data_IF_847568050317
#
_entry.id   IF_847568050317
#
_cell.length_a   1.000
_cell.length_b   1.000
_cell.length_c   1.000
_cell.angle_alpha   90.00
_cell.angle_beta   90.00
_cell.angle_gamma   90.00
#
_symmetry.space_group_name_H-M   'P 1'
#
loop_
_entity.id
_entity.type
_entity.pdbx_description
1 polymer ?
#
# COMPACT_ATOMS: atom_id res chain seq x y z
N UNK A 1 3.00 24.87 -31.67
CA UNK A 1 4.49 23.78 -30.87
C UNK A 1 4.20 23.34 -29.45
N UNK A 2 3.52 22.53 -29.72
CA UNK A 2 3.77 21.40 -28.07
C UNK A 2 4.74 21.32 -27.01
N UNK A 3 4.12 22.23 -25.98
CA UNK A 3 4.88 21.82 -24.66
C UNK A 3 5.05 20.07 -24.71
N UNK A 4 6.19 19.65 -24.88
CA UNK A 4 6.44 18.27 -24.78
C UNK A 4 6.05 18.20 -23.37
N UNK A 5 5.13 17.21 -22.95
CA UNK A 5 4.78 17.08 -21.74
C UNK A 5 5.93 16.61 -20.49
N UNK A 6 6.66 17.75 -20.28
CA UNK A 6 8.24 17.40 -19.87
C UNK A 6 8.18 16.45 -18.33
N UNK A 7 6.82 16.77 -17.75
CA UNK A 7 6.60 16.11 -16.15
C UNK A 7 6.23 14.51 -17.06
N UNK A 8 5.20 14.23 -17.83
CA UNK A 8 5.03 12.78 -18.94
C UNK A 8 6.40 12.06 -19.04
N UNK A 9 7.25 13.07 -19.59
CA UNK A 9 8.76 12.44 -20.28
C UNK A 9 9.41 12.14 -19.30
N UNK A 10 9.72 12.90 -17.88
CA UNK A 10 10.74 12.19 -17.01
C UNK A 10 9.40 10.78 -16.25
N UNK A 11 8.13 10.81 -15.79
CA UNK A 11 7.18 10.17 -15.77
C UNK A 11 7.78 8.49 -16.51
N UNK A 12 7.88 8.75 -18.01
CA UNK A 12 7.79 7.49 -18.39
C UNK A 12 9.56 7.35 -18.59
N UNK A 13 10.47 8.02 -18.20
CA UNK A 13 11.83 7.98 -18.03
C UNK A 13 12.32 7.06 -16.29
N UNK A 14 11.36 6.94 -15.77
CA UNK A 14 11.15 6.66 -14.52
C UNK A 14 11.06 5.81 -14.43
N UNK A 15 9.97 5.17 -14.94
CA UNK A 15 9.03 4.04 -15.37
C UNK A 15 9.87 2.96 -15.94
N UNK A 16 10.56 3.57 -17.00
CA UNK A 16 11.59 2.42 -17.52
C UNK A 16 12.98 2.20 -16.91
N UNK A 17 13.85 3.43 -16.24
CA UNK A 17 14.55 3.26 -14.98
C UNK A 17 13.94 1.59 -13.85
N UNK A 18 13.16 1.90 -13.66
CA UNK A 18 11.99 1.03 -12.58
C UNK A 18 12.43 -0.22 -13.53
N UNK A 19 11.39 -0.52 -14.87
CA UNK A 19 11.63 -1.73 -15.39
C UNK A 19 13.11 -2.54 -15.41
N UNK A 20 14.40 -1.08 -15.70
CA UNK A 20 15.50 -1.64 -15.52
C UNK A 20 16.20 -2.23 -14.44
N UNK A 21 15.56 -2.02 -13.53
CA UNK A 21 15.39 -2.82 -11.84
C UNK A 21 16.39 -1.45 -11.37
N UNK A 22 16.72 -0.03 -12.38
CA UNK A 22 17.70 1.05 -11.75
C UNK A 22 16.70 1.95 -10.40
N UNK A 23 16.45 1.76 -9.65
CA UNK A 23 15.19 2.26 -8.55
C UNK A 23 15.84 3.67 -8.26
N UNK A 24 17.30 4.02 -8.21
CA UNK A 24 17.66 5.42 -7.53
C UNK A 24 17.64 6.43 -9.24
N UNK A 25 17.50 5.54 -10.31
CA UNK A 25 17.23 6.34 -11.51
C UNK A 25 16.02 6.97 -11.53
N UNK A 26 15.18 6.02 -11.03
CA UNK A 26 13.52 5.82 -11.47
C UNK A 26 13.14 7.21 -10.56
N UNK A 27 13.58 6.91 -9.12
CA UNK A 27 13.41 8.06 -7.71
C UNK A 27 13.93 8.90 -8.63
N UNK A 28 14.71 9.65 -9.46
CA UNK A 28 15.45 11.10 -9.88
C UNK A 28 14.48 11.66 -10.68
N UNK A 29 13.77 10.67 -11.52
CA UNK A 29 13.26 11.14 -13.06
C UNK A 29 11.89 11.41 -12.24
N UNK A 30 10.92 10.40 -11.87
CA UNK A 30 10.13 10.66 -10.82
C UNK A 30 9.91 12.13 -9.69
N UNK A 31 11.08 12.54 -9.17
CA UNK A 31 11.07 13.71 -8.40
C UNK A 31 11.09 15.11 -9.77
N UNK A 32 11.92 14.97 -10.88
CA UNK A 32 11.90 16.05 -11.70
C UNK A 32 10.48 15.56 -12.24
N UNK A 33 10.12 14.76 -12.62
CA UNK A 33 8.74 14.58 -13.21
C UNK A 33 7.54 15.58 -12.01
N UNK A 34 7.77 15.50 -10.64
CA UNK A 34 6.89 16.35 -9.82
C UNK A 34 7.39 17.84 -9.61
N UNK A 35 8.25 18.17 -10.02
CA UNK A 35 9.00 19.65 -10.10
C UNK A 35 8.13 20.03 -11.67
N UNK A 36 7.85 19.54 -12.63
CA UNK A 36 7.19 19.98 -13.63
C UNK A 36 5.50 19.85 -13.41
N UNK A 37 5.32 19.05 -13.07
CA UNK A 37 3.98 18.25 -12.33
C UNK A 37 3.12 18.21 -10.84
N UNK A 38 3.65 19.00 -9.69
CA UNK A 38 3.67 18.71 -8.66
C UNK A 38 2.12 17.68 -8.25
N UNK A 39 0.84 18.06 -8.89
CA UNK A 39 -0.65 17.33 -8.61
C UNK A 39 -0.36 16.04 -9.39
N UNK A 40 0.58 15.47 -10.24
CA UNK A 40 0.00 14.36 -10.68
C UNK A 40 0.44 13.58 -9.74
N UNK A 41 -0.64 12.99 -9.08
CA UNK A 41 -0.66 11.63 -8.11
C UNK A 41 -0.25 10.35 -8.22
N UNK A 42 -0.61 10.07 -9.71
CA UNK A 42 0.38 8.68 -10.22
C UNK A 42 1.90 8.72 -9.87
N UNK A 43 2.72 9.85 -10.13
CA UNK A 43 4.06 9.87 -9.46
C UNK A 43 4.44 9.62 -8.35
N UNK A 44 3.38 10.19 -7.19
CA UNK A 44 3.63 9.84 -5.92
C UNK A 44 2.95 8.18 -5.30
N UNK A 45 2.24 7.80 -6.61
CA UNK A 45 2.08 6.51 -6.17
C UNK A 45 3.60 5.59 -7.13
N UNK A 46 3.91 6.00 -8.02
CA UNK A 46 5.45 5.43 -8.52
C UNK A 46 6.60 5.66 -7.57
N UNK A 47 6.79 6.82 -6.84
CA UNK A 47 7.68 7.10 -5.88
C UNK A 47 7.30 5.71 -4.59
N UNK A 48 6.16 6.33 -4.40
CA UNK A 48 6.31 4.98 -3.33
C UNK A 48 6.47 3.87 -3.70
N UNK A 49 6.30 2.58 -4.61
CA UNK A 49 6.30 1.66 -4.93
C UNK A 49 8.21 1.67 -4.91
N UNK A 50 8.57 2.71 -5.89
CA UNK A 50 10.16 2.72 -5.80
C UNK A 50 11.04 2.68 -4.49
N UNK A 51 10.31 3.75 -3.59
CA UNK A 51 11.03 3.30 -1.84
C UNK A 51 10.49 2.15 -1.12
N UNK A 52 9.26 1.35 -1.46
CA UNK A 52 9.36 0.36 -1.22
C UNK A 52 10.29 -1.27 -1.42
N UNK A 53 10.74 -0.45 -2.83
CA UNK A 53 11.72 -1.72 -3.41
C UNK A 53 13.05 -1.63 -2.98
N UNK A 54 13.68 -0.08 -2.18
CA UNK A 54 14.84 0.54 -1.47
C UNK A 54 14.40 -0.21 -0.18
N UNK A 55 13.55 -1.01 0.35
CA UNK A 55 13.24 -1.02 1.73
C UNK A 55 13.21 -0.02 2.54
N UNK A 56 12.68 1.38 2.15
CA UNK A 56 12.45 2.66 2.68
C UNK A 56 10.84 2.93 3.09
N UNK A 57 10.43 1.97 3.55
CA UNK A 57 8.74 2.01 3.87
C UNK A 57 7.97 3.30 4.26
N UNK A 58 9.09 4.39 5.61
CA UNK A 58 8.73 5.20 5.73
C UNK A 58 8.30 6.26 4.51
N UNK A 59 9.77 6.36 3.70
CA UNK A 59 9.00 7.01 2.63
C UNK A 59 7.53 6.52 1.73
N UNK A 60 8.02 5.32 1.35
CA UNK A 60 6.60 4.77 0.65
C UNK A 60 5.31 5.51 1.11
N UNK A 61 5.28 5.28 2.42
CA UNK A 61 3.84 5.30 3.33
C UNK A 61 3.44 6.62 2.67
N UNK A 62 4.36 8.08 2.97
CA UNK A 62 4.15 8.93 2.87
C UNK A 62 3.98 9.34 1.55
N UNK A 63 4.93 8.75 0.65
CA UNK A 63 3.93 9.05 -1.00
C UNK A 63 2.81 8.50 -1.38
N UNK A 64 2.63 7.29 -0.84
CA UNK A 64 1.19 6.50 -0.92
C UNK A 64 -0.11 7.15 -0.45
N UNK A 65 0.36 8.08 0.70
CA UNK A 65 -1.09 8.52 1.62
C UNK A 65 -1.19 10.11 0.63
N UNK A 66 -0.30 10.76 0.45
CA UNK A 66 -0.18 11.54 -0.39
C UNK A 66 -0.99 11.15 -2.24
N UNK A 67 -0.46 9.91 -2.75
CA UNK A 67 -1.35 9.72 -3.99
C UNK A 67 -2.87 9.41 -3.52
N UNK A 68 -3.29 9.09 -2.62
CA UNK A 68 -4.75 8.35 -2.19
C UNK A 68 -5.44 10.19 -1.85
N UNK A 69 -4.24 10.36 -0.77
CA UNK A 69 -5.78 11.52 -0.51
C UNK A 69 -5.99 12.42 -1.37
N UNK A 70 -5.15 12.76 -2.27
CA UNK A 70 -5.33 13.93 -3.56
C UNK A 70 -6.12 12.78 -4.73
N UNK A 71 -6.15 11.84 -4.53
CA UNK A 71 -7.35 11.25 -6.05
C UNK A 71 -6.83 9.71 -6.91
N UNK A 72 -5.21 9.49 -6.64
CA UNK A 72 -5.11 7.98 -7.32
C UNK A 72 -5.49 7.22 -6.11
N UNK A 73 -6.64 6.98 -6.09
CA UNK A 73 -7.16 6.11 -5.81
C UNK A 73 -7.39 4.15 -6.07
N UNK A 74 -6.17 3.69 -6.40
CA UNK A 74 -6.37 2.20 -6.99
C UNK A 74 -6.37 1.55 -6.00
N UNK A 75 -6.51 0.07 -6.05
CA UNK A 75 -6.55 -1.31 -5.14
C UNK A 75 -4.87 -1.53 -5.01
N UNK A 76 -4.24 -1.51 -5.90
CA UNK A 76 -3.00 -1.71 -6.21
C UNK A 76 -2.18 -0.39 -4.60
N UNK A 77 -2.53 0.38 -5.09
CA UNK A 77 -2.49 1.70 -4.26
C UNK A 77 -2.55 2.07 -2.76
N UNK A 78 -3.62 1.32 -2.66
CA UNK A 78 -4.20 1.27 -1.38
C UNK A 78 -3.35 -0.37 -0.55
N UNK A 79 -3.03 -1.56 -1.09
CA UNK A 79 -2.55 -2.06 -1.01
C UNK A 79 -0.83 -1.63 -0.65
N UNK A 80 -0.03 -1.19 -1.03
CA UNK A 80 0.89 -0.47 -0.96
C UNK A 80 0.90 0.58 0.47
N UNK A 81 -0.21 1.28 0.27
CA UNK A 81 -0.23 1.76 1.45
C UNK A 81 0.07 1.24 3.32
N UNK A 82 -1.48 0.12 2.64
CA UNK A 82 -1.39 -0.66 3.81
C UNK A 82 -0.39 -1.48 4.37
N UNK A 83 0.55 -1.83 3.01
CA UNK A 83 2.00 -2.84 3.32
C UNK A 83 3.20 -2.11 4.35
N UNK A 84 2.99 -0.64 3.77
CA UNK A 84 4.39 0.30 4.02
C UNK A 84 3.69 0.78 5.45
N UNK A 85 2.49 1.08 5.69
CA UNK A 85 1.93 1.50 6.86
C UNK A 85 2.09 0.12 7.90
N UNK A 86 2.00 -0.84 7.91
CA UNK A 86 2.28 -1.90 8.60
C UNK A 86 3.63 -2.07 9.27
N UNK A 87 4.30 -2.08 8.10
CA UNK A 87 6.07 -1.94 8.19
C UNK A 87 6.76 -0.93 8.67
N UNK A 88 5.52 0.11 8.56
CA UNK A 88 6.25 1.29 9.69
C UNK A 88 5.78 1.08 11.35
N UNK A 89 4.96 0.19 11.50
CA UNK A 89 4.48 -0.26 12.91
C UNK A 89 2.94 1.04 12.84
N UNK A 90 2.49 1.73 12.05
CA UNK A 90 1.48 2.58 11.84
C UNK A 90 -0.46 1.25 11.91
N UNK A 91 -0.18 0.59 13.03
CA UNK A 91 -1.30 -0.46 12.58
C UNK A 91 -2.52 0.27 13.23
N UNK A 92 -2.91 1.19 13.27
CA UNK A 92 -3.75 2.10 13.73
C UNK A 92 -4.42 2.30 12.36
N UNK A 93 -3.29 2.85 11.56
CA UNK A 93 -3.92 3.22 10.22
C UNK A 93 -4.53 2.15 9.37
N UNK A 94 -3.43 0.75 9.32
CA UNK A 94 -4.12 -0.23 8.87
C UNK A 94 -5.75 -0.23 9.00
N UNK A 95 -5.91 -0.30 10.18
CA UNK A 95 -7.67 -0.67 11.04
C UNK A 95 -8.27 0.39 10.38
N UNK A 96 -7.74 1.44 9.86
CA UNK A 96 -8.89 2.99 9.82
C UNK A 96 -9.07 3.12 8.07
N UNK A 97 -8.44 2.23 7.13
CA UNK A 97 -8.99 2.01 6.29
C UNK A 97 -9.79 1.63 5.85
N UNK A 98 -11.60 2.21 5.39
CA UNK A 98 -12.66 1.16 5.49
C UNK A 98 -12.31 0.80 3.83
N UNK A 99 -12.45 -0.65 4.14
CA UNK A 99 -12.74 -1.38 2.81
C UNK A 99 -14.13 -1.61 1.98
N UNK A 100 -14.29 -1.05 1.05
CA UNK A 100 -15.42 -1.06 -0.04
C UNK A 100 -15.33 -2.54 -0.31
N UNK A 101 -16.47 -2.82 -0.87
CA UNK A 101 -16.87 -4.50 -1.36
C UNK A 101 -15.26 -4.86 -2.23
N UNK A 102 -15.10 -3.94 -2.36
CA UNK A 102 -13.38 -4.14 -3.86
C UNK A 102 -11.84 -4.92 -3.25
N UNK A 103 -12.56 -4.59 -1.56
CA UNK A 103 -10.52 -4.76 -0.94
C UNK A 103 -10.34 -6.43 -1.07
N UNK A 104 -9.69 -6.49 -2.22
CA UNK A 104 -8.71 -7.83 -1.85
C UNK A 104 -8.07 -8.49 -0.84
N UNK A 105 -8.43 -9.70 -0.46
CA UNK A 105 -8.06 -10.69 0.64
C UNK A 105 -6.48 -9.79 1.49
N UNK A 106 -5.58 -10.11 0.41
CA UNK A 106 -4.17 -9.76 1.04
C UNK A 106 -4.56 -8.55 1.60
N UNK A 107 -5.55 -7.28 1.52
CA UNK A 107 -5.63 -6.01 2.31
C UNK A 107 -6.08 -6.24 3.64
N UNK A 108 -7.34 -7.30 3.72
CA UNK A 108 -7.69 -7.82 5.31
C UNK A 108 -6.68 -8.78 5.83
N UNK A 109 -5.68 -9.59 5.01
CA UNK A 109 -5.06 -9.97 5.79
C UNK A 109 -3.51 -9.02 6.85
N UNK A 110 -3.66 -8.34 5.78
CA UNK A 110 -2.64 -7.02 6.81
C UNK A 110 -3.68 -6.43 7.84
N UNK A 111 -4.82 -6.29 7.66
CA UNK A 111 -5.75 -5.50 8.82
C UNK A 111 -5.91 -6.32 9.58
N UNK A 112 -5.68 -7.97 9.81
CA UNK A 112 -5.88 -9.38 10.93
C UNK A 112 -4.43 -9.54 10.93
N UNK A 113 -3.19 -9.20 11.05
CA UNK A 113 -2.02 -8.83 11.10
C UNK A 113 -2.17 -7.70 12.02
N UNK A 114 -1.83 -6.07 11.65
CA UNK A 114 -2.33 -5.08 12.31
C UNK A 114 -3.16 -4.91 13.41
N UNK A 115 -4.50 -5.74 13.49
CA UNK A 115 -5.24 -5.93 14.36
C UNK A 115 -4.95 -6.52 15.91
N UNK A 116 -4.01 -8.43 15.44
CA UNK A 116 -3.21 -8.53 15.98
C UNK A 116 -1.85 -8.05 16.85
N UNK A 117 -1.32 -7.23 16.17
CA UNK A 117 -0.16 -6.42 17.27
C UNK A 117 -0.96 -4.90 17.99
N UNK A 118 -1.70 -4.87 17.72
CA UNK A 118 -2.69 -4.11 18.62
C UNK A 118 -3.71 -4.85 19.97
N UNK A 119 -3.19 -6.26 19.97
CA UNK A 119 -4.33 -7.30 20.47
C UNK A 119 -5.70 -6.72 20.65
N UNK A 120 -5.92 -6.35 19.13
CA UNK A 120 -7.66 -6.43 19.29
C UNK A 120 -8.11 -7.72 18.43
N UNK A 121 -7.83 -8.62 19.32
CA UNK A 121 -8.16 -9.97 19.02
C UNK A 121 -9.55 -10.53 18.38
N UNK A 122 -10.76 -9.58 18.96
CA UNK A 122 -11.85 -9.71 18.68
C UNK A 122 -12.24 -9.27 17.30
N UNK A 123 -11.65 -8.03 16.55
CA UNK A 123 -11.66 -7.41 16.20
C UNK A 123 -11.29 -8.10 14.89
N UNK A 124 -9.81 -8.83 14.79
CA UNK A 124 -8.99 -9.60 13.97
C UNK A 124 -9.92 -11.24 13.64
N UNK A 125 -10.71 -11.37 14.31
CA UNK A 125 -11.33 -12.53 14.40
C UNK A 125 -12.72 -12.07 13.22
N UNK A 126 -13.79 -10.97 13.97
CA UNK A 126 -14.72 -10.62 13.23
C UNK A 126 -13.76 -10.21 11.48
N UNK A 127 -12.91 -9.54 11.24
CA UNK A 127 -12.54 -9.31 9.91
C UNK A 127 -12.24 -11.26 8.88
N UNK A 128 -11.90 -11.53 10.15
CA UNK A 128 -11.41 -13.35 9.52
C UNK A 128 -12.68 -13.83 9.25
N UNK A 129 -13.83 -14.07 9.83
CA UNK A 129 -14.92 -14.78 10.09
C UNK A 129 -15.51 -13.95 8.85
N UNK A 130 -15.67 -12.70 8.37
CA UNK A 130 -16.23 -12.18 7.22
C UNK A 130 -15.13 -12.66 5.89
N UNK A 131 -14.14 -12.74 5.85
CA UNK A 131 -13.16 -13.29 4.69
C UNK A 131 -13.72 -14.77 4.55
N UNK A 132 -13.66 -16.11 5.64
CA UNK A 132 -14.55 -17.33 5.14
C UNK A 132 -15.77 -16.97 4.58
N UNK A 133 -16.93 -16.43 5.32
CA UNK A 133 -18.14 -16.54 4.92
C UNK A 133 -18.28 -15.95 3.43
N UNK A 134 -17.44 -15.09 3.03
CA UNK A 134 -16.97 -14.63 1.50
C UNK A 134 -16.21 -16.03 0.90
N UNK A 135 -16.46 -17.16 0.96
CA UNK A 135 -15.53 -18.00 0.60
C UNK A 135 -13.90 -18.32 0.39
N UNK A 136 -13.32 -17.31 1.51
CA UNK A 136 -11.86 -17.68 1.45
C UNK A 136 -11.27 -18.19 2.47
N UNK A 137 -10.75 -19.08 1.96
CA UNK A 137 -10.00 -20.28 2.79
C UNK A 137 -8.41 -20.24 2.34
N UNK A 138 -7.19 -20.47 3.90
CA UNK A 138 -5.93 -20.54 3.20
C UNK A 138 -5.40 -20.86 4.28
N UNK A 139 -4.17 -22.21 5.01
CA UNK A 139 -3.32 -21.88 5.58
C UNK A 139 -3.14 -21.18 6.69
N UNK A 140 -2.72 -19.59 5.84
CA UNK A 140 -2.31 -18.76 6.42
C UNK A 140 -3.75 -18.42 7.59
N UNK A 141 -5.19 -17.80 6.75
CA UNK A 141 -5.90 -17.82 7.36
C UNK A 141 -6.44 -19.18 8.85
N UNK A 142 -6.27 -20.02 8.53
CA UNK A 142 -6.69 -21.38 9.64
C UNK A 142 -5.37 -21.23 11.01
N UNK A 143 -4.20 -20.64 10.23
CA UNK A 143 -3.15 -20.60 11.45
C UNK A 143 -3.44 -19.39 12.57
N UNK A 144 -3.82 -17.81 11.74
CA UNK A 144 -4.20 -17.10 12.13
C UNK A 144 -5.47 -16.97 13.34
N UNK A 145 -6.64 -17.75 12.61
CA UNK A 145 -7.40 -17.81 13.59
C UNK A 145 -7.24 -18.83 14.81
N UNK A 146 -6.40 -20.07 14.69
CA UNK A 146 -6.27 -20.91 16.03
C UNK A 146 -5.35 -19.74 16.97
N UNK A 147 -4.36 -18.93 16.22
CA UNK A 147 -3.62 -17.53 17.51
C UNK A 147 -4.54 -16.38 18.05
N UNK A 148 -5.40 -16.61 17.11
CA UNK A 148 -6.67 -15.66 17.34
C UNK A 148 -7.39 -15.87 18.88
N UNK A 149 -7.55 -17.51 18.45
CA UNK A 149 -8.68 -18.05 19.76
C UNK A 149 -7.87 -18.38 21.32
N UNK A 150 -6.49 -18.95 21.21
CA UNK A 150 -5.23 -18.79 22.03
C UNK A 150 -5.25 -17.35 22.57
N UNK A 151 -5.61 -16.52 22.35
CA UNK A 151 -5.24 -15.05 22.44
C UNK A 151 -6.60 -14.07 23.19
N UNK A 152 -8.18 -14.49 22.82
CA UNK A 152 -9.25 -14.22 23.39
C UNK A 152 -9.53 -14.93 24.46
N UNK A 153 -9.07 -15.65 24.92
CA UNK A 153 -9.29 -15.86 26.97
C UNK A 153 -8.83 -15.69 27.82
#
# INVERSE_FOLDING_TARGET
MELQNKSAYYLNLGNKYLNLNNVDLAIKNYLLALEEDPENFLIYHNLGVSYLIKNEPKLAFENFKKSIENGFKTVETYYYYLKAAFDCGNYEECLRVKANENFFIDMNLIKIKAAMKLNKYNLALEILEQLKMNGFSSQELNLMEKIINLRNI
#
